data_IF_729753155374
#
_entry.id   IF_729753155374
#
_cell.length_a   1.000
_cell.length_b   1.000
_cell.length_c   1.000
_cell.angle_alpha   90.00
_cell.angle_beta   90.00
_cell.angle_gamma   90.00
#
_symmetry.space_group_name_H-M   'P 1'
#
loop_
_entity.id
_entity.type
_entity.pdbx_description
1 polymer ?
#
# COMPACT_ATOMS: atom_id res chain seq x y z
N UNK A 1 -16.50 -4.29 0.86
CA UNK A 1 -15.79 -3.28 1.53
C UNK A 1 -14.47 -3.42 0.65
N UNK A 2 -14.11 -2.05 0.16
CA UNK A 2 -12.49 -2.00 -0.84
C UNK A 2 -11.88 -1.63 0.30
N UNK A 3 -10.50 -2.50 0.77
CA UNK A 3 -10.08 -2.55 2.07
C UNK A 3 -8.79 -1.46 1.59
N UNK A 4 -8.38 -1.20 0.19
CA UNK A 4 -7.70 -0.01 -0.44
C UNK A 4 -8.49 1.20 -0.13
N UNK A 5 -9.75 1.27 -0.38
CA UNK A 5 -10.23 2.62 -0.17
C UNK A 5 -10.58 3.05 0.76
N UNK A 6 -10.64 1.68 1.70
CA UNK A 6 -10.43 2.65 3.46
C UNK A 6 -8.92 2.81 4.33
N UNK A 7 -8.25 2.19 3.93
CA UNK A 7 -7.12 2.44 3.64
C UNK A 7 -6.55 3.95 3.91
N UNK A 8 -6.84 4.34 2.04
CA UNK A 8 -6.81 5.82 1.74
C UNK A 8 -7.41 6.50 2.78
N UNK A 9 -8.61 6.34 3.23
CA UNK A 9 -9.07 7.00 3.63
C UNK A 9 -8.52 7.28 5.22
N UNK A 10 -8.42 6.44 5.97
CA UNK A 10 -7.85 6.55 7.56
C UNK A 10 -6.46 7.04 7.24
N UNK A 11 -5.58 6.81 6.59
CA UNK A 11 -4.26 7.79 5.99
C UNK A 11 -4.73 9.42 5.65
N UNK A 12 -5.51 9.18 4.76
CA UNK A 12 -6.25 10.87 3.87
C UNK A 12 -6.32 11.70 5.56
N UNK A 13 -7.44 10.73 6.38
CA UNK A 13 -8.26 11.81 7.57
C UNK A 13 -6.95 11.42 8.67
N UNK A 14 -5.95 11.34 8.83
CA UNK A 14 -4.89 11.32 9.80
C UNK A 14 -4.04 12.98 9.11
N UNK A 15 -3.93 12.64 7.86
CA UNK A 15 -2.88 13.97 6.91
C UNK A 15 -3.51 14.89 6.59
N UNK A 16 -5.29 14.90 6.81
CA UNK A 16 -6.33 15.65 6.61
C UNK A 16 -5.55 17.23 6.56
N UNK A 17 -5.11 17.63 8.26
CA UNK A 17 -4.67 18.81 8.26
C UNK A 17 -3.57 19.46 7.35
N UNK A 18 -2.83 18.83 6.76
CA UNK A 18 -1.60 19.11 6.01
C UNK A 18 -1.78 19.24 4.22
N UNK A 19 -3.11 17.64 3.81
CA UNK A 19 -3.30 17.63 2.56
C UNK A 19 -4.57 18.17 1.95
N UNK A 20 -5.25 18.57 3.00
CA UNK A 20 -6.79 18.95 2.51
C UNK A 20 -7.27 17.65 1.83
N UNK A 21 -8.52 18.09 1.07
CA UNK A 21 -9.02 17.43 0.19
C UNK A 21 -8.41 16.31 -1.00
N UNK A 22 -7.03 16.98 -1.29
CA UNK A 22 -5.92 16.57 -1.82
C UNK A 22 -5.47 15.11 -1.76
N UNK A 23 -5.58 14.69 -0.26
CA UNK A 23 -5.11 13.68 0.38
C UNK A 23 -4.05 12.91 -0.70
N UNK A 24 -2.48 14.18 -1.32
CA UNK A 24 -1.12 13.70 -1.58
C UNK A 24 -0.57 12.14 -0.38
N UNK A 25 -0.44 12.54 0.77
CA UNK A 25 0.32 11.76 1.34
C UNK A 25 -0.12 10.31 1.59
N UNK A 26 -1.61 10.17 1.41
CA UNK A 26 -2.43 9.21 1.64
C UNK A 26 -2.41 8.61 -0.01
N UNK A 27 -1.81 8.75 -0.47
CA UNK A 27 -2.00 8.61 -2.28
C UNK A 27 -0.07 7.99 -2.11
N UNK A 28 0.40 8.84 -1.84
CA UNK A 28 2.04 8.40 -1.42
C UNK A 28 2.28 7.14 -0.60
N UNK A 29 1.76 6.99 0.43
CA UNK A 29 1.88 6.07 1.43
C UNK A 29 0.71 4.40 0.85
N UNK A 30 -0.24 4.60 0.24
CA UNK A 30 -1.03 3.43 -0.49
C UNK A 30 0.07 3.53 -1.63
N UNK A 31 1.19 3.92 -2.29
CA UNK A 31 1.12 3.49 -3.57
C UNK A 31 2.56 3.02 -2.91
N UNK A 32 3.15 3.53 -1.94
CA UNK A 32 4.46 2.87 -1.30
C UNK A 32 4.13 1.18 -0.89
N UNK A 33 3.18 1.09 0.42
CA UNK A 33 2.60 -0.22 0.78
C UNK A 33 2.20 -0.74 -0.51
N UNK A 34 1.84 -0.52 -1.82
CA UNK A 34 1.42 -1.86 -2.93
C UNK A 34 2.94 -1.88 -3.50
N UNK A 35 3.67 -1.18 -4.01
CA UNK A 35 4.66 -1.05 -4.44
C UNK A 35 5.97 -2.20 -3.27
N UNK A 36 5.99 -2.01 -2.07
CA UNK A 36 6.71 -3.30 -1.21
C UNK A 36 5.77 -4.43 -1.25
N UNK A 37 4.21 -5.15 -1.69
CA UNK A 37 3.86 -6.00 -1.51
C UNK A 37 3.97 -6.61 -3.04
N UNK A 38 4.40 -5.98 -3.66
CA UNK A 38 5.24 -6.33 -5.54
C UNK A 38 6.75 -6.88 -5.34
N UNK A 39 6.79 -6.39 -4.25
CA UNK A 39 8.67 -6.46 -4.01
C UNK A 39 8.67 -7.87 -3.06
N UNK A 40 8.06 -7.72 -2.51
CA UNK A 40 8.05 -8.96 -1.23
C UNK A 40 7.31 -10.32 -1.96
N UNK A 41 6.40 -10.03 -3.10
CA UNK A 41 5.69 -11.01 -4.20
C UNK A 41 6.95 -11.44 -4.90
N UNK A 42 7.68 -10.35 -5.53
CA UNK A 42 8.62 -11.38 -6.62
C UNK A 42 9.87 -11.69 -5.80
N UNK A 43 9.87 -11.33 -4.52
CA UNK A 43 11.09 -11.81 -3.55
C UNK A 43 10.49 -13.30 -2.75
N UNK A 44 9.51 -13.66 -3.02
CA UNK A 44 9.32 -15.17 -2.85
C UNK A 44 8.97 -15.74 -3.76
N UNK A 45 8.39 -15.32 -5.08
CA UNK A 45 8.76 -15.94 -6.30
C UNK A 45 9.97 -15.90 -6.81
N UNK A 46 11.08 -15.59 -6.91
CA UNK A 46 12.62 -15.87 -6.49
C UNK A 46 13.15 -17.08 -5.77
N UNK A 47 12.85 -17.20 -4.51
CA UNK A 47 13.10 -18.22 -3.22
C UNK A 47 12.62 -19.36 -4.02
N UNK A 48 11.55 -19.21 -4.06
CA UNK A 48 10.35 -20.30 -4.22
C UNK A 48 10.75 -21.27 -6.03
N UNK A 49 11.04 -20.41 -6.81
CA UNK A 49 10.92 -20.51 -8.34
C UNK A 49 12.41 -20.71 -8.60
N UNK A 50 13.35 -19.79 -8.66
CA UNK A 50 15.02 -19.46 -8.93
C UNK A 50 16.11 -20.20 -8.89
N UNK A 51 16.44 -20.68 -9.44
CA UNK A 51 18.19 -21.09 -8.82
C UNK A 51 18.29 -19.95 -8.97
N UNK A 52 20.07 -19.87 -8.13
CA UNK A 52 21.18 -18.65 -8.06
C UNK A 52 21.51 -18.65 -9.49
N UNK A 53 21.97 -19.89 -10.36
CA UNK A 53 22.05 -19.36 -11.55
C UNK A 53 21.55 -19.07 -12.37
N UNK A 54 20.29 -18.64 -12.44
CA UNK A 54 19.37 -17.73 -13.50
C UNK A 54 19.39 -16.47 -13.37
N UNK A 55 19.78 -15.91 -11.92
CA UNK A 55 19.34 -14.58 -11.59
C UNK A 55 20.76 -13.57 -12.07
N UNK A 56 21.63 -13.97 -12.57
CA UNK A 56 22.54 -12.86 -12.85
C UNK A 56 22.34 -12.22 -14.10
N UNK A 57 21.47 -12.51 -15.00
CA UNK A 57 21.10 -11.56 -16.58
C UNK A 57 19.78 -10.99 -16.01
N UNK A 58 18.91 -11.25 -14.95
CA UNK A 58 17.66 -10.24 -14.75
C UNK A 58 17.76 -9.12 -14.10
N UNK A 59 18.90 -9.14 -12.81
CA UNK A 59 19.23 -7.79 -12.33
C UNK A 59 19.33 -6.39 -13.20
N UNK A 60 19.97 -6.51 -14.39
CA UNK A 60 20.01 -5.15 -15.19
C UNK A 60 18.93 -4.51 -15.47
N UNK A 61 17.93 -5.49 -15.50
CA UNK A 61 17.04 -4.65 -15.85
C UNK A 61 15.91 -4.14 -14.73
N UNK A 62 16.13 -5.24 -13.51
CA UNK A 62 15.02 -5.28 -12.83
C UNK A 62 14.93 -3.88 -11.58
N UNK A 63 16.01 -2.97 -11.80
CA UNK A 63 15.84 -1.78 -11.31
C UNK A 63 15.21 -0.97 -11.68
N UNK A 64 15.31 -0.81 -13.13
CA UNK A 64 14.29 0.14 -14.41
C UNK A 64 12.80 0.09 -14.39
N UNK A 65 12.84 -1.11 -14.44
CA UNK A 65 11.60 -1.83 -14.43
C UNK A 65 10.47 -1.58 -12.97
N UNK A 66 11.41 -1.87 -11.77
CA UNK A 66 11.02 -1.57 -10.88
C UNK A 66 10.66 0.30 -10.75
N UNK A 67 11.36 0.67 -10.90
CA UNK A 67 11.04 2.45 -11.17
C UNK A 67 9.63 2.70 -11.66
N UNK A 68 9.92 2.13 -13.01
CA UNK A 68 8.43 2.18 -13.89
C UNK A 68 7.08 2.16 -13.22
N UNK A 69 7.48 0.64 -12.94
CA UNK A 69 6.43 -0.03 -11.84
C UNK A 69 5.85 1.08 -10.70
N UNK A 70 7.12 1.86 -9.98
CA UNK A 70 6.86 2.84 -9.03
C UNK A 70 6.12 4.08 -9.28
N UNK A 71 6.59 4.27 -10.51
CA UNK A 71 5.73 5.57 -11.21
C UNK A 71 4.28 5.58 -11.47
N UNK A 72 4.53 4.24 -12.15
CA UNK A 72 3.01 3.68 -12.25
C UNK A 72 1.71 3.31 -11.72
N UNK A 73 2.25 2.80 -10.75
CA UNK A 73 1.41 2.46 -9.08
C UNK A 73 1.33 4.27 -8.63
N UNK A 74 2.09 4.84 -8.37
CA UNK A 74 1.35 6.30 -8.03
C UNK A 74 0.42 7.16 -8.81
N UNK A 75 1.19 6.90 -10.33
CA UNK A 75 0.26 7.53 -11.40
C UNK A 75 -1.61 6.28 -11.05
N UNK A 76 -1.47 5.81 -11.26
CA UNK A 76 -3.13 5.01 -11.41
C UNK A 76 -3.74 5.31 -10.10
N UNK A 77 -3.13 5.40 -8.96
CA UNK A 77 -3.43 5.75 -7.34
C UNK A 77 -4.03 6.89 -7.57
N UNK A 78 -3.12 7.86 -7.94
CA UNK A 78 -3.07 9.25 -7.90
C UNK A 78 -4.38 9.42 -8.48
N UNK A 79 -4.82 9.11 -10.18
CA UNK A 79 -5.74 9.39 -11.14
C UNK A 79 -6.91 9.04 -10.06
N UNK A 80 -6.97 7.11 -9.58
CA UNK A 80 -8.10 7.06 -9.09
C UNK A 80 -8.72 7.53 -7.39
N UNK A 81 -7.44 8.01 -6.82
CA UNK A 81 -7.89 8.67 -5.75
C UNK A 81 -8.08 10.29 -5.62
N UNK A 82 -7.59 11.17 -5.91
CA UNK A 82 -7.77 12.02 -6.21
C UNK A 82 -9.13 13.13 -6.30
N UNK A 83 -8.85 13.45 -4.98
CA UNK A 83 -10.50 14.23 -5.01
C UNK A 83 -11.88 13.55 -4.04
N UNK A 84 -10.86 12.04 -4.16
CA UNK A 84 -12.33 11.26 -3.57
C UNK A 84 -12.35 11.50 -1.85
N UNK A 85 -11.83 12.31 -1.47
CA UNK A 85 -11.41 11.81 -0.05
C UNK A 85 -12.92 12.23 0.89
N UNK A 86 -13.51 13.20 0.34
CA UNK A 86 -14.90 13.57 1.02
C UNK A 86 -16.54 12.74 0.40
N UNK A 87 -15.93 11.88 -0.59
CA UNK A 87 -17.06 10.93 -1.27
C UNK A 87 -16.95 9.82 -0.57
N UNK A 88 -15.42 9.79 -0.09
CA UNK A 88 -14.95 8.60 1.00
C UNK A 88 -15.25 8.45 2.60
N UNK A 89 -15.05 9.79 2.95
CA UNK A 89 -15.27 10.90 4.08
C UNK A 89 -16.65 10.63 4.69
N UNK A 90 -17.34 10.63 3.86
CA UNK A 90 -19.11 10.78 4.19
C UNK A 90 -19.62 9.00 4.11
N UNK A 91 -18.99 8.26 3.41
CA UNK A 91 -19.59 6.85 3.10
C UNK A 91 -19.03 6.38 4.32
N UNK A 92 -17.62 6.42 4.63
CA UNK A 92 -17.45 5.57 6.06
C UNK A 92 -17.65 6.43 7.45
N UNK A 93 -17.98 7.53 7.41
CA UNK A 93 -18.24 8.11 8.65
C UNK A 93 -19.51 7.67 9.13
N UNK A 94 -20.72 7.90 8.12
CA UNK A 94 -21.80 7.42 8.40
C UNK A 94 -21.88 5.39 8.90
N UNK A 95 -20.63 4.78 7.96
CA UNK A 95 -20.87 3.10 8.13
C UNK A 95 -20.43 3.08 10.08
N UNK A 96 -19.46 4.00 10.17
CA UNK A 96 -18.37 4.11 11.73
C UNK A 96 -19.44 4.83 12.67
N UNK A 97 -20.17 5.64 12.18
CA UNK A 97 -21.30 6.61 13.45
C UNK A 97 -22.03 5.41 14.70
N UNK A 98 -22.68 3.65 14.56
CA UNK A 98 -22.98 3.49 15.16
C UNK A 98 -22.17 2.14 15.71
N UNK A 99 -21.06 1.80 15.36
CA UNK A 99 -20.46 0.73 15.67
C UNK A 99 -19.27 1.21 15.94
N UNK A 100 -18.60 1.83 17.21
CA UNK A 100 -17.49 2.35 17.80
C UNK A 100 -16.17 1.12 17.87
N UNK A 101 -17.01 -0.46 18.27
CA UNK A 101 -16.17 -1.27 18.59
C UNK A 101 -15.48 -1.37 16.92
N UNK A 102 -16.21 -1.47 15.89
CA UNK A 102 -15.92 -1.90 14.50
C UNK A 102 -14.64 -0.99 13.99
N UNK A 103 -15.34 0.44 14.64
CA UNK A 103 -13.87 1.70 13.84
C UNK A 103 -12.64 1.61 14.64
N UNK A 104 -13.11 0.82 15.87
CA UNK A 104 -11.35 0.58 16.32
C UNK A 104 -10.64 -0.49 15.75
N UNK A 105 -11.06 -1.76 15.30
CA UNK A 105 -10.77 -3.23 14.81
C UNK A 105 -10.48 -2.98 13.51
N UNK A 106 -10.99 -2.43 12.53
CA UNK A 106 -10.77 -1.64 11.20
C UNK A 106 -9.29 -0.64 11.37
N UNK A 107 -9.45 0.13 12.33
CA UNK A 107 -8.33 0.82 12.43
C UNK A 107 -6.68 0.28 12.39
N UNK A 108 -7.32 -0.95 13.29
CA UNK A 108 -6.01 -1.57 13.55
C UNK A 108 -5.50 -2.76 12.19
N UNK A 109 -6.66 -2.58 11.64
CA UNK A 109 -6.41 -3.80 10.65
C UNK A 109 -5.79 -2.59 9.48
N UNK A 110 -5.54 -1.52 9.30
CA UNK A 110 -4.85 -0.54 8.43
C UNK A 110 -3.77 -0.53 9.18
N UNK A 111 -3.49 -0.26 10.48
CA UNK A 111 -2.13 -0.42 11.30
C UNK A 111 -1.27 -1.26 10.73
N UNK A 112 -2.10 -2.48 10.23
CA UNK A 112 -1.17 -3.96 10.20
C UNK A 112 -1.37 -4.11 8.72
N UNK A 113 -1.94 -3.50 7.81
CA UNK A 113 -1.78 -3.32 6.95
C UNK A 113 -0.88 -2.61 6.40
N UNK A 114 -0.65 -1.79 6.88
CA UNK A 114 0.96 -0.63 6.39
C UNK A 114 1.80 -1.11 6.84
N UNK A 115 2.05 -2.20 7.84
CA UNK A 115 3.39 -2.69 8.56
C UNK A 115 3.79 -3.86 7.53
N UNK A 116 2.44 -4.53 7.76
CA UNK A 116 2.74 -6.11 7.07
C UNK A 116 3.85 -6.12 5.77
N UNK A 117 3.82 -5.56 4.62
CA UNK A 117 4.70 -5.44 3.66
C UNK A 117 6.26 -5.00 4.49
N UNK A 118 6.20 -4.54 5.10
CA UNK A 118 7.63 -4.11 6.11
C UNK A 118 8.47 -5.53 6.47
N UNK A 119 7.22 -5.88 7.43
CA UNK A 119 7.47 -7.48 7.50
C UNK A 119 7.68 -8.48 7.00
N UNK A 120 7.12 -9.04 5.83
CA UNK A 120 7.09 -9.45 4.62
C UNK A 120 8.98 -10.05 4.02
N UNK A 121 9.08 -8.01 3.81
CA UNK A 121 10.39 -7.98 3.31
C UNK A 121 11.61 -8.25 4.11
N UNK A 122 11.44 -8.52 5.24
CA UNK A 122 12.59 -9.22 6.31
C UNK A 122 12.51 -10.47 6.03
N UNK A 123 11.60 -11.28 5.86
CA UNK A 123 11.52 -12.76 6.12
C UNK A 123 12.63 -13.73 4.88
N UNK A 124 12.92 -13.24 3.85
CA UNK A 124 13.80 -13.92 3.07
C UNK A 124 15.57 -13.58 4.15
N UNK A 125 15.41 -12.52 4.67
CA UNK A 125 16.52 -12.23 5.42
C UNK A 125 16.73 -12.73 6.86
N UNK A 126 15.89 -13.75 7.64
CA UNK A 126 15.62 -14.57 8.73
C UNK A 126 15.92 -16.08 7.95
N UNK A 127 15.48 -16.67 6.91
CA UNK A 127 15.84 -17.71 6.40
C UNK A 127 17.20 -18.20 5.70
N UNK A 128 17.93 -17.65 5.40
CA UNK A 128 19.13 -17.36 4.68
C UNK A 128 20.06 -17.39 6.16
#
# INVERSE_FOLDING_TARGET
>A
MNLVEYIFYRVAKFYYKRDGSSAFRAVAVLSVMQGMLLVDLLLLIRVLFLHQSDVQGYVKYGRMIGVALAVLLIALNYFHFRGKYWKLSDRWREKEKDNPALRKTRGWLVVFAIILPFLLYLLPFLIH
#
